data_IF_199444375059
#
_entry.id   IF_199444375059
#
_cell.length_a   1.000
_cell.length_b   1.000
_cell.length_c   1.000
_cell.angle_alpha   90.00
_cell.angle_beta   90.00
_cell.angle_gamma   90.00
#
_symmetry.space_group_name_H-M   'P 1'
#
loop_
_entity.id
_entity.type
_entity.pdbx_description
1 polymer ?
#
# COMPACT_ATOMS: atom_id res chain seq x y z
N UNK A 1 -22.58 19.40 15.91
CA UNK A 1 -21.47 19.23 15.99
C UNK A 1 -20.56 17.89 15.69
N UNK A 2 -19.91 17.81 14.72
CA UNK A 2 -19.36 16.81 14.03
C UNK A 2 -18.30 16.08 14.51
N UNK A 3 -18.20 15.11 15.38
CA UNK A 3 -17.00 14.39 16.10
C UNK A 3 -16.59 13.65 14.82
N UNK A 4 -15.20 14.75 14.61
CA UNK A 4 -13.81 14.09 13.88
C UNK A 4 -13.30 12.65 14.72
N UNK A 5 -14.54 11.61 14.35
CA UNK A 5 -14.14 10.71 15.06
C UNK A 5 -12.69 10.52 14.22
N UNK A 6 -11.04 10.50 14.67
CA UNK A 6 -10.07 9.93 14.22
C UNK A 6 -9.67 8.86 14.52
N UNK A 7 -10.65 7.76 14.22
CA UNK A 7 -10.88 6.34 14.17
C UNK A 7 -9.39 5.76 13.71
N UNK A 8 -8.95 6.17 12.73
CA UNK A 8 -7.76 5.72 12.48
C UNK A 8 -6.65 5.93 13.28
N UNK A 9 -6.23 6.57 13.97
CA UNK A 9 -5.31 6.38 15.01
C UNK A 9 -5.48 5.65 16.29
N UNK A 10 -6.31 5.02 16.56
CA UNK A 10 -6.77 4.01 17.62
C UNK A 10 -5.39 2.95 17.29
N UNK A 11 -4.97 2.78 18.71
CA UNK A 11 -3.60 1.33 18.39
C UNK A 11 -4.40 0.51 18.07
N UNK A 12 -5.80 -0.09 18.28
CA UNK A 12 -6.56 -1.18 18.39
C UNK A 12 -6.81 -1.02 16.83
N UNK A 13 -7.17 0.21 16.04
CA UNK A 13 -7.59 -0.46 14.33
C UNK A 13 -6.00 -1.33 13.50
N UNK A 14 -5.01 -0.03 14.58
CA UNK A 14 -3.61 -0.94 14.14
C UNK A 14 -3.56 -2.41 14.02
N UNK A 15 -3.91 -2.66 15.18
CA UNK A 15 -3.83 -4.18 16.39
C UNK A 15 -4.71 -5.16 15.31
N UNK A 16 -5.72 -4.87 14.67
CA UNK A 16 -6.80 -5.14 14.17
C UNK A 16 -6.36 -5.40 12.86
N UNK A 17 -5.39 -4.33 11.73
CA UNK A 17 -5.47 -4.92 10.17
C UNK A 17 -4.19 -5.29 10.21
N UNK A 18 -3.45 -5.53 11.45
CA UNK A 18 -1.70 -6.21 11.33
C UNK A 18 -1.39 -7.14 10.73
N UNK A 19 -2.53 -8.42 11.64
CA UNK A 19 -2.55 -9.87 10.88
C UNK A 19 -3.01 -10.00 9.30
N UNK A 20 -3.98 -9.18 8.90
CA UNK A 20 -4.24 -9.05 7.32
C UNK A 20 -3.51 -8.41 6.77
N UNK A 21 -2.89 -7.73 7.38
CA UNK A 21 -2.10 -6.72 6.36
C UNK A 21 -0.42 -7.35 6.62
N UNK A 22 0.21 -7.94 7.27
CA UNK A 22 1.01 -9.04 7.47
C UNK A 22 1.04 -10.39 6.19
N UNK A 23 -0.21 -10.90 6.45
CA UNK A 23 -0.19 -12.01 5.11
C UNK A 23 -0.69 -11.59 3.71
N UNK A 24 -1.34 -10.17 3.93
CA UNK A 24 -0.91 -9.64 2.31
C UNK A 24 0.26 -8.89 2.08
N UNK A 25 1.07 -8.46 2.91
CA UNK A 25 2.37 -8.01 2.80
C UNK A 25 3.11 -9.65 2.36
N UNK A 26 3.45 -10.66 2.96
CA UNK A 26 3.68 -12.36 2.89
C UNK A 26 3.31 -12.78 1.36
N UNK A 27 1.99 -12.98 1.34
CA UNK A 27 1.87 -13.11 -0.03
C UNK A 27 1.95 -12.49 -1.35
N UNK A 28 2.26 -11.20 -1.08
CA UNK A 28 3.04 -10.00 -2.11
C UNK A 28 3.96 -10.43 -2.52
N UNK A 29 5.26 -10.87 -1.21
CA UNK A 29 6.31 -10.98 -1.76
C UNK A 29 6.28 -12.62 -2.60
N UNK A 30 5.62 -13.62 -1.97
CA UNK A 30 5.44 -15.27 -2.30
C UNK A 30 5.54 -14.66 -3.94
N UNK A 31 3.99 -13.97 -4.22
CA UNK A 31 3.71 -13.70 -5.58
C UNK A 31 5.22 -12.93 -6.79
N UNK A 32 6.12 -12.36 -6.39
CA UNK A 32 7.47 -11.66 -6.56
C UNK A 32 8.51 -13.15 -7.33
N UNK A 33 8.44 -13.21 -8.61
CA UNK A 33 9.33 -14.43 -9.49
C UNK A 33 10.92 -13.93 -8.85
N UNK A 34 11.99 -14.77 -9.05
CA UNK A 34 12.92 -14.61 -8.17
C UNK A 34 13.55 -13.54 -9.26
N UNK A 35 13.52 -13.18 -10.41
CA UNK A 35 14.13 -12.22 -11.27
C UNK A 35 13.44 -10.76 -11.10
N UNK A 36 12.83 -10.68 -9.87
CA UNK A 36 12.66 -9.90 -9.37
C UNK A 36 12.96 -9.37 -8.15
N UNK A 37 14.12 -10.35 -7.07
CA UNK A 37 14.12 -10.39 -6.46
C UNK A 37 16.07 -8.83 -6.25
N UNK A 38 15.36 -7.97 -5.74
CA UNK A 38 16.35 -7.14 -5.29
C UNK A 38 17.72 -6.88 -4.31
N UNK A 39 18.32 -6.40 -4.34
CA UNK A 39 19.80 -6.60 -3.36
C UNK A 39 19.07 -5.66 -1.74
N UNK A 40 19.47 -6.39 -1.06
CA UNK A 40 18.58 -5.86 0.37
C UNK A 40 19.15 -4.34 0.89
N UNK A 41 20.56 -3.59 -0.10
CA UNK A 41 20.57 -2.35 0.43
C UNK A 41 19.20 -1.52 -0.74
N UNK A 42 18.43 -1.91 -1.32
CA UNK A 42 17.39 -1.43 -2.21
C UNK A 42 15.96 -1.60 -1.35
N UNK A 43 15.93 -2.43 -0.31
CA UNK A 43 14.75 -2.57 0.70
C UNK A 43 15.36 -1.56 1.94
N UNK A 44 16.19 -1.51 2.19
CA UNK A 44 16.97 -0.80 3.62
C UNK A 44 16.58 0.64 3.46
N UNK A 45 16.50 1.49 2.35
CA UNK A 45 15.75 2.39 1.54
C UNK A 45 14.74 2.89 2.31
N UNK A 46 13.83 1.96 2.21
CA UNK A 46 12.39 2.15 2.34
C UNK A 46 11.59 2.78 3.42
N UNK A 47 12.28 2.01 4.55
CA UNK A 47 11.66 2.48 5.89
C UNK A 47 12.28 3.57 6.59
N UNK A 48 13.48 4.29 6.10
CA UNK A 48 13.94 5.35 6.02
C UNK A 48 13.31 6.68 5.68
N UNK A 49 12.71 6.58 3.84
CA UNK A 49 11.63 7.28 3.36
C UNK A 49 10.58 7.47 3.60
N UNK A 50 10.09 6.34 4.54
CA UNK A 50 8.76 6.40 4.71
C UNK A 50 8.46 7.15 6.44
N UNK A 51 9.58 6.76 7.35
CA UNK A 51 10.20 7.19 8.15
C UNK A 51 9.83 9.18 7.74
N UNK A 52 10.87 9.62 7.04
CA UNK A 52 10.75 10.92 6.91
C UNK A 52 10.03 11.84 6.31
N UNK A 53 9.27 11.44 5.10
CA UNK A 53 7.75 12.07 4.63
C UNK A 53 6.97 10.90 4.06
N UNK A 54 6.68 9.95 4.65
CA UNK A 54 5.31 8.85 4.77
C UNK A 54 5.12 8.77 3.16
N UNK A 55 4.57 8.62 2.75
CA UNK A 55 3.57 7.83 1.57
C UNK A 55 4.10 9.09 0.22
N UNK A 56 4.29 10.16 0.44
CA UNK A 56 4.69 10.97 -0.41
C UNK A 56 5.90 10.85 -1.10
N UNK A 57 6.79 11.06 -0.18
CA UNK A 57 8.69 11.03 -0.41
C UNK A 57 8.66 9.58 -0.65
N UNK A 58 8.01 8.02 -0.13
CA UNK A 58 7.58 6.82 -0.76
C UNK A 58 7.63 6.91 -2.28
N UNK A 59 6.26 7.36 -2.92
CA UNK A 59 6.34 7.61 -4.51
C UNK A 59 7.36 8.44 -4.76
N UNK A 60 8.17 9.22 -4.61
CA UNK A 60 9.04 10.22 -5.23
C UNK A 60 10.62 9.33 -5.50
N UNK A 61 10.63 8.03 -4.00
CA UNK A 61 11.55 7.26 -4.28
C UNK A 61 11.74 6.44 -5.64
N UNK A 62 10.46 6.00 -5.35
CA UNK A 62 10.02 4.84 -6.43
C UNK A 62 9.73 4.81 -7.87
N UNK A 63 9.00 6.47 -7.87
CA UNK A 63 9.66 7.11 -9.50
C UNK A 63 11.17 7.48 -10.18
N UNK A 64 11.42 7.72 -9.45
CA UNK A 64 13.05 7.99 -9.64
C UNK A 64 14.01 7.11 -9.78
N UNK A 65 13.87 5.32 -8.96
CA UNK A 65 14.11 4.38 -9.18
C UNK A 65 13.66 4.14 -10.32
N UNK A 66 12.32 3.74 -10.87
CA UNK A 66 11.76 3.24 -12.04
C UNK A 66 12.30 4.18 -13.53
N UNK A 67 12.87 4.93 -13.18
CA UNK A 67 13.20 6.11 -14.06
C UNK A 67 14.65 5.79 -14.44
N UNK A 68 15.61 6.20 -13.43
CA UNK A 68 17.28 6.17 -13.43
C UNK A 68 17.61 4.90 -13.19
N UNK A 69 16.95 3.87 -12.90
CA UNK A 69 17.58 3.26 -12.55
C UNK A 69 18.45 1.80 -13.88
N UNK A 70 19.54 1.71 -13.80
CA UNK A 70 20.02 1.03 -15.16
C UNK A 70 20.01 -0.06 -15.01
N UNK A 71 19.62 -0.74 -13.90
CA UNK A 71 19.22 -2.50 -14.19
C UNK A 71 17.95 -2.70 -14.19
N UNK A 72 17.48 -3.42 -15.19
CA UNK A 72 16.66 -3.99 -15.42
C UNK A 72 16.02 -4.92 -14.03
N UNK A 73 16.16 -5.89 -13.22
CA UNK A 73 15.91 -6.51 -12.63
C UNK A 73 15.37 -5.60 -11.56
N UNK A 74 15.84 -4.37 -10.91
CA UNK A 74 15.92 -3.17 -10.07
C UNK A 74 14.56 -2.25 -10.74
N UNK A 75 14.71 -1.95 -11.79
CA UNK A 75 13.73 -1.37 -12.67
C UNK A 75 11.98 -2.24 -12.37
N UNK A 76 12.28 -3.88 -12.88
CA UNK A 76 10.89 -4.62 -12.83
C UNK A 76 10.53 -4.31 -11.09
N UNK A 77 11.32 -4.54 -10.13
CA UNK A 77 11.23 -4.58 -8.73
C UNK A 77 10.16 -3.17 -8.34
N UNK A 78 10.71 -1.85 -8.45
CA UNK A 78 10.51 -0.63 -8.36
C UNK A 78 9.25 -0.55 -9.08
N UNK A 79 8.68 -0.56 -10.52
CA UNK A 79 7.68 -0.70 -11.30
C UNK A 79 6.53 -1.84 -10.91
N UNK A 80 6.69 -2.97 -10.28
CA UNK A 80 6.00 -3.62 -9.26
C UNK A 80 5.60 -3.14 -8.34
N UNK A 81 6.60 -1.96 -7.27
CA UNK A 81 6.15 -1.50 -6.13
C UNK A 81 5.12 -0.56 -6.63
N UNK A 82 5.79 0.14 -7.50
CA UNK A 82 4.41 1.42 -7.85
C UNK A 82 3.26 1.41 -8.60
N UNK A 83 2.67 -0.33 -8.94
CA UNK A 83 1.85 -0.15 -8.91
C UNK A 83 1.35 -0.90 -8.13
N UNK A 84 1.39 -1.71 -7.26
CA UNK A 84 0.84 -2.06 -6.18
C UNK A 84 0.59 -1.30 -4.64
N UNK A 85 1.47 0.10 -4.84
CA UNK A 85 1.15 0.61 -3.93
C UNK A 85 0.21 1.85 -4.45
N UNK A 86 0.26 2.42 -5.45
CA UNK A 86 -0.25 3.62 -6.32
C UNK A 86 -1.42 3.82 -7.63
N UNK A 87 -0.91 2.62 -8.09
CA UNK A 87 -2.12 2.31 -9.62
C UNK A 87 -3.87 2.06 -8.59
N UNK A 88 -4.23 3.04 -8.71
CA UNK A 88 -5.86 3.17 -8.05
C UNK A 88 -6.87 2.22 -9.03
N UNK A 89 -6.09 2.40 -10.17
CA UNK A 89 -7.17 1.84 -11.75
C UNK A 89 -7.11 0.48 -12.22
N UNK A 90 -6.29 -0.23 -11.71
CA UNK A 90 -6.61 -1.84 -12.03
C UNK A 90 -7.20 -2.34 -10.66
N UNK A 91 -8.16 -3.60 -11.30
CA UNK A 91 -8.80 -4.44 -10.37
C UNK A 91 -7.93 -5.42 -10.16
N UNK A 92 -7.06 -5.69 -10.22
CA UNK A 92 -5.79 -6.41 -9.50
C UNK A 92 -5.84 -6.60 -8.05
N UNK A 93 -6.09 -8.46 -7.87
CA UNK A 93 -6.41 -8.24 -6.48
C UNK A 93 -4.98 -8.34 -5.50
N UNK A 94 -3.67 -8.20 -6.05
CA UNK A 94 -2.77 -7.79 -5.85
C UNK A 94 -2.40 -6.04 -5.19
N UNK A 95 -3.40 -5.54 -5.69
CA UNK A 95 -2.85 -3.98 -4.87
C UNK A 95 -3.57 -3.32 -3.61
N UNK A 96 -2.54 -3.04 -2.97
CA UNK A 96 -2.95 -2.35 -1.59
C UNK A 96 -4.51 -1.80 -1.75
N UNK A 97 -5.14 -1.03 -2.63
CA UNK A 97 -6.00 0.05 -2.77
C UNK A 97 -6.67 -0.73 -2.62
N UNK A 98 -6.61 -2.30 -3.38
CA UNK A 98 -7.75 -3.26 -2.98
C UNK A 98 -7.84 -3.85 -1.91
N UNK A 99 -6.93 -4.47 -1.44
CA UNK A 99 -6.59 -5.12 -0.23
C UNK A 99 -7.89 -4.48 0.98
N UNK A 100 -7.10 -2.87 0.83
CA UNK A 100 -7.58 -1.90 2.06
C UNK A 100 -9.33 -1.48 2.11
N UNK A 101 -9.70 -1.73 0.45
CA UNK A 101 -10.93 -1.32 -0.16
C UNK A 101 -11.96 -2.69 1.00
N UNK A 102 -11.23 -3.84 0.83
CA UNK A 102 -12.10 -5.42 1.10
C UNK A 102 -12.13 -5.45 2.61
N UNK A 103 -11.40 -4.48 3.31
CA UNK A 103 -11.57 -4.67 4.94
C UNK A 103 -12.86 -4.30 5.11
N UNK A 104 -13.64 -5.41 6.01
CA UNK A 104 -15.10 -4.97 6.33
C UNK A 104 -15.07 -3.27 7.37
N UNK A 105 -14.28 -3.38 8.19
CA UNK A 105 -13.97 -2.00 8.85
C UNK A 105 -14.07 -0.91 7.98
N UNK A 106 -12.59 -0.69 6.63
CA UNK A 106 -12.77 0.20 5.57
C UNK A 106 -13.63 0.14 4.94
N UNK A 107 -14.74 -1.22 4.25
CA UNK A 107 -15.84 -0.94 3.13
C UNK A 107 -16.39 0.05 3.83
N UNK A 108 -17.21 -0.33 5.52
CA UNK A 108 -18.11 0.23 6.07
C UNK A 108 -17.78 1.93 6.60
N UNK A 109 -16.73 2.54 6.15
CA UNK A 109 -16.32 4.16 5.94
C UNK A 109 -16.28 4.58 4.58
N UNK A 110 -16.67 3.72 3.58
CA UNK A 110 -17.10 4.06 2.40
C UNK A 110 -18.30 4.39 1.61
N UNK A 111 -18.76 5.49 1.21
CA UNK A 111 -20.13 5.79 0.59
C UNK A 111 -19.84 5.14 -0.98
N UNK A 112 -21.11 4.50 -0.86
CA UNK A 112 -21.63 3.58 -2.18
C UNK A 112 -21.61 4.49 -2.91
N UNK A 113 -21.24 4.04 -4.35
CA UNK A 113 -21.47 5.55 -5.69
C UNK A 113 -22.54 4.60 -6.33
N UNK A 114 -22.83 3.94 -6.14
CA UNK A 114 -24.34 3.31 -7.18
C UNK A 114 -25.52 4.17 -6.60
N UNK A 115 -25.61 4.55 -5.28
CA UNK A 115 -26.77 5.25 -4.75
C UNK A 115 -26.50 6.80 -5.57
N UNK A 116 -25.74 7.32 -6.20
CA UNK A 116 -25.41 8.70 -6.28
C UNK A 116 -26.93 9.01 -7.28
N UNK A 117 -27.34 10.14 -7.22
CA UNK A 117 -28.82 10.27 -7.97
C UNK A 117 -28.17 10.75 -9.13
N UNK A 118 -26.74 11.37 -9.43
CA UNK A 118 -26.21 12.42 -10.53
C UNK A 118 -24.82 11.91 -10.42
N UNK A 119 -23.87 12.30 -11.70
CA UNK A 119 -22.68 11.96 -12.22
C UNK A 119 -21.81 12.81 -11.49
N UNK A 120 -22.25 14.54 -10.40
CA UNK A 120 -21.56 15.11 -9.97
C UNK A 120 -21.28 14.53 -8.16
N UNK A 121 -22.37 13.95 -7.94
CA UNK A 121 -23.19 13.65 -6.74
C UNK A 121 -21.55 12.06 -6.36
N UNK A 122 -21.74 11.43 -7.62
CA UNK A 122 -20.94 9.84 -7.71
C UNK A 122 -19.39 10.67 -7.73
N UNK A 123 -19.21 11.88 -8.11
CA UNK A 123 -17.88 12.17 -8.59
C UNK A 123 -17.27 12.60 -6.96
N UNK A 124 -18.13 13.23 -6.13
CA UNK A 124 -17.86 13.82 -4.82
C UNK A 124 -17.53 12.40 -3.86
N UNK A 125 -18.63 11.52 -4.23
CA UNK A 125 -18.17 9.93 -3.43
C UNK A 125 -16.79 9.06 -3.66
N UNK A 126 -16.85 8.98 -5.38
CA UNK A 126 -15.45 9.23 -5.21
C UNK A 126 -14.23 9.22 -5.14
N UNK A 127 -14.27 10.71 -4.72
CA UNK A 127 -13.18 11.81 -4.47
C UNK A 127 -12.96 11.59 -3.04
N UNK A 128 -13.92 11.59 -2.10
CA UNK A 128 -14.18 11.00 -0.74
C UNK A 128 -13.46 9.67 -0.58
N UNK A 129 -13.71 8.80 -1.22
CA UNK A 129 -13.94 7.65 -0.54
C UNK A 129 -11.87 7.75 -1.15
N UNK A 130 -11.54 8.12 -2.28
CA UNK A 130 -10.02 7.94 -2.20
C UNK A 130 -9.41 8.80 -1.25
N UNK A 131 -9.78 10.14 -0.77
CA UNK A 131 -9.07 10.31 0.58
C UNK A 131 -9.10 10.09 1.51
N UNK A 132 -10.14 8.97 1.94
CA UNK A 132 -10.34 8.15 3.47
C UNK A 132 -9.01 7.03 3.07
N UNK A 133 -8.90 6.55 1.68
CA UNK A 133 -8.25 5.19 1.59
C UNK A 133 -6.90 5.72 1.37
N UNK A 134 -6.16 6.97 0.60
CA UNK A 134 -5.26 7.46 0.89
C UNK A 134 -4.50 7.68 2.18
N UNK A 135 -5.62 8.22 2.87
CA UNK A 135 -4.94 8.57 4.47
C UNK A 135 -4.68 7.56 5.40
N UNK A 136 -5.59 6.05 5.30
CA UNK A 136 -5.50 5.02 6.10
C UNK A 136 -4.30 4.51 5.30
N UNK A 137 -4.05 4.32 3.84
CA UNK A 137 -2.74 3.66 3.46
C UNK A 137 -1.57 4.38 3.99
N UNK A 138 -1.37 5.84 4.33
CA UNK A 138 -0.32 6.39 5.14
C UNK A 138 -0.22 6.25 6.20
N UNK A 139 -1.09 6.13 6.99
CA UNK A 139 -0.78 5.49 8.33
C UNK A 139 -0.16 3.70 8.84
N UNK A 140 -0.72 2.91 7.14
CA UNK A 140 -0.33 1.40 7.55
C UNK A 140 1.10 1.44 6.36
N UNK A 141 1.10 2.01 5.95
CA UNK A 141 2.38 1.86 4.67
C UNK A 141 3.40 1.34 5.83
N UNK A 142 4.25 1.89 6.61
CA UNK A 142 5.28 1.37 7.39
C UNK A 142 5.00 0.18 8.16
N UNK A 143 3.85 -0.06 8.54
CA UNK A 143 3.73 -1.50 8.74
C UNK A 143 3.49 -2.42 7.79
N UNK A 144 3.22 -2.44 6.71
CA UNK A 144 3.39 -3.03 5.30
C UNK A 144 4.59 -3.14 5.32
N UNK A 145 5.80 -2.10 4.86
CA UNK A 145 7.15 -2.54 4.71
C UNK A 145 7.48 -3.25 5.75
N UNK A 146 7.13 -3.29 7.01
CA UNK A 146 7.70 -3.67 7.96
C UNK A 146 7.71 -5.27 7.57
N UNK A 147 6.28 -5.91 7.68
CA UNK A 147 6.25 -7.16 7.30
C UNK A 147 6.89 -7.91 5.73
N UNK A 148 6.37 -6.69 4.93
CA UNK A 148 7.42 -6.91 3.52
C UNK A 148 8.30 -7.44 3.39
N UNK A 149 9.46 -6.15 3.97
CA UNK A 149 10.90 -6.23 3.97
C UNK A 149 11.09 -7.64 4.93
N UNK A 150 10.36 -7.93 5.84
CA UNK A 150 11.18 -8.92 6.88
C UNK A 150 10.90 -10.70 5.94
N UNK A 151 9.22 -10.67 5.38
CA UNK A 151 9.23 -12.09 4.69
C UNK A 151 10.50 -12.29 3.75
N UNK A 152 10.47 -11.27 2.68
CA UNK A 152 11.68 -10.81 1.61
C UNK A 152 12.93 -11.49 2.16
N UNK A 153 13.15 -10.93 3.02
CA UNK A 153 14.56 -11.59 3.80
C UNK A 153 14.76 -12.89 4.04
N UNK A 154 13.55 -13.78 4.35
CA UNK A 154 13.74 -15.30 4.20
C UNK A 154 13.36 -15.94 2.81
N UNK A 155 12.34 -15.08 2.30
CA UNK A 155 12.26 -15.87 1.28
C UNK A 155 13.66 -15.78 0.30
N UNK A 156 14.10 -14.99 0.32
CA UNK A 156 15.91 -14.71 -0.37
C UNK A 156 16.78 -15.87 0.18
N UNK A 157 16.92 -15.78 1.01
CA UNK A 157 17.09 -17.19 1.54
C UNK A 157 16.83 -18.39 1.67
N UNK A 158 15.50 -18.46 0.72
CA UNK A 158 15.16 -19.82 1.18
C UNK A 158 14.53 -20.62 1.77
N UNK A 159 14.13 -19.60 2.74
CA UNK A 159 13.79 -19.93 4.52
C UNK A 159 12.25 -19.95 4.31
N UNK A 160 11.63 -18.81 3.39
CA UNK A 160 9.94 -18.82 3.44
C UNK A 160 8.90 -19.76 3.48
#
# INVERSE_FOLDING_TARGET
MSENINITTSKEFQLFIDEPLRQFACKTVEGLEDNSLVKQSQLHSIPGVIAFGGLTALKKLIDSQREKNTKQMNKAFWSFLHRHIFETQQAKEDSLDHFLRKQSFISSKLGDDTTAENKKQKKIIQKENKRIIENIKSQLISIYFEHFNCHYYYKKQGLS
#
